data_IF_795433709164
#
_entry.id   IF_795433709164
#
_cell.length_a   1.000
_cell.length_b   1.000
_cell.length_c   1.000
_cell.angle_alpha   90.00
_cell.angle_beta   90.00
_cell.angle_gamma   90.00
#
_symmetry.space_group_name_H-M   'P 1'
#
loop_
_entity.id
_entity.type
_entity.pdbx_description
1 polymer ?
#
# COMPACT_ATOMS: atom_id res chain seq x y z
N UNK A 1 14.69 43.53 22.20
CA UNK A 1 14.06 42.48 20.67
C UNK A 1 15.44 42.12 20.75
N UNK A 2 16.04 40.60 20.95
CA UNK A 2 16.86 39.90 20.61
C UNK A 2 17.18 39.70 18.99
N UNK A 3 17.88 40.90 18.24
CA UNK A 3 18.56 40.17 16.97
C UNK A 3 18.48 38.85 16.74
N UNK A 4 17.91 37.72 15.80
CA UNK A 4 18.31 36.93 15.94
C UNK A 4 20.27 36.76 15.24
N UNK A 5 21.20 35.85 15.71
CA UNK A 5 22.24 36.08 14.75
C UNK A 5 22.51 35.84 13.59
N UNK A 6 23.22 36.30 12.78
CA UNK A 6 23.44 36.68 11.18
C UNK A 6 24.01 35.15 10.75
N UNK A 7 23.09 34.07 9.66
CA UNK A 7 23.21 33.22 9.33
C UNK A 7 24.40 32.44 9.19
N UNK A 8 24.64 31.97 9.91
CA UNK A 8 26.65 31.71 9.06
C UNK A 8 26.91 30.72 8.88
N UNK A 9 25.56 29.75 7.89
CA UNK A 9 26.03 28.41 7.55
C UNK A 9 26.00 28.65 6.15
N UNK A 10 26.75 27.86 5.50
CA UNK A 10 26.95 27.56 3.72
C UNK A 10 25.45 26.64 3.88
N UNK A 11 25.24 26.20 2.58
CA UNK A 11 24.28 25.45 1.58
C UNK A 11 24.74 23.92 2.05
N UNK A 12 26.15 23.21 1.70
CA UNK A 12 26.97 22.42 2.17
C UNK A 12 26.89 22.27 3.85
N UNK A 13 27.20 23.51 4.61
CA UNK A 13 27.23 22.79 6.11
C UNK A 13 25.67 22.38 6.62
N UNK A 14 24.70 23.04 5.92
CA UNK A 14 23.20 22.80 6.31
C UNK A 14 22.79 21.40 5.59
N UNK A 15 23.01 20.96 4.84
CA UNK A 15 23.23 19.59 4.06
C UNK A 15 24.09 18.89 4.95
N UNK A 16 25.05 19.08 5.24
CA UNK A 16 26.05 17.84 6.56
C UNK A 16 25.39 18.07 7.63
N UNK A 17 24.80 18.38 8.36
CA UNK A 17 24.09 18.85 9.48
C UNK A 17 22.77 18.27 9.30
N UNK A 18 22.28 18.41 8.26
CA UNK A 18 20.91 17.57 8.12
C UNK A 18 21.08 15.63 8.14
N UNK A 19 22.01 15.00 7.50
CA UNK A 19 22.11 14.49 7.30
C UNK A 19 23.13 13.89 8.88
N UNK A 20 23.74 14.17 9.38
CA UNK A 20 24.36 13.80 10.29
C UNK A 20 23.09 13.71 11.97
N UNK A 21 22.29 14.96 11.94
CA UNK A 21 21.19 14.46 12.61
C UNK A 21 19.68 13.26 12.27
N UNK A 22 20.22 13.03 10.70
CA UNK A 22 19.15 12.09 10.92
C UNK A 22 19.66 10.64 10.63
N UNK A 23 21.26 10.44 10.76
CA UNK A 23 22.03 9.60 10.92
C UNK A 23 21.92 9.12 12.48
N UNK A 24 22.30 10.39 13.42
CA UNK A 24 21.88 10.41 15.15
C UNK A 24 20.96 10.22 15.37
N UNK A 25 19.60 9.57 14.49
CA UNK A 25 18.22 9.51 15.13
C UNK A 25 17.95 10.55 15.80
N UNK A 26 18.31 12.26 16.05
CA UNK A 26 17.96 13.00 16.44
C UNK A 26 16.59 14.01 16.10
N UNK A 27 15.90 13.03 15.72
CA UNK A 27 15.03 13.64 14.56
C UNK A 27 14.04 15.23 15.31
N UNK A 28 13.99 15.17 16.99
CA UNK A 28 13.47 16.97 17.39
C UNK A 28 14.61 17.68 17.12
N UNK A 29 16.06 17.42 17.47
CA UNK A 29 16.75 18.41 17.14
C UNK A 29 17.10 18.71 15.87
N UNK A 30 16.53 17.71 14.46
CA UNK A 30 16.52 18.00 13.18
C UNK A 30 15.29 18.78 13.25
N UNK A 31 14.02 18.90 13.55
CA UNK A 31 12.75 19.59 13.75
C UNK A 31 13.47 21.20 13.37
N UNK A 32 14.14 21.43 15.37
CA UNK A 32 14.37 22.76 15.78
C UNK A 32 15.58 23.54 14.47
N UNK A 33 15.98 22.82 14.36
CA UNK A 33 17.51 23.22 12.95
C UNK A 33 16.39 23.51 12.28
N UNK A 34 15.77 22.87 11.61
CA UNK A 34 14.94 23.41 10.26
C UNK A 34 14.17 24.65 10.34
N UNK A 35 13.47 24.61 11.62
CA UNK A 35 12.43 25.43 11.39
C UNK A 35 13.50 27.01 11.65
N UNK A 36 14.93 27.01 12.65
CA UNK A 36 15.88 27.90 12.75
C UNK A 36 16.46 28.34 11.63
N UNK A 37 15.85 27.50 10.53
CA UNK A 37 16.66 28.39 8.77
C UNK A 37 15.95 29.15 8.43
N UNK A 38 16.76 30.16 7.83
CA UNK A 38 16.10 31.43 7.10
C UNK A 38 15.32 30.88 5.84
N UNK A 39 14.40 31.94 5.58
CA UNK A 39 13.47 31.68 4.10
C UNK A 39 14.70 32.36 3.53
N UNK A 40 15.50 31.39 2.78
CA UNK A 40 16.35 31.33 1.65
C UNK A 40 15.68 30.11 0.55
N UNK A 41 15.24 30.76 -0.56
CA UNK A 41 14.60 29.55 -1.38
C UNK A 41 15.29 28.71 -2.03
N UNK A 42 16.88 29.26 -2.24
CA UNK A 42 17.68 28.00 -2.40
C UNK A 42 18.43 27.04 -1.43
N UNK A 43 18.23 27.61 -0.16
CA UNK A 43 18.26 26.45 1.02
C UNK A 43 17.44 25.41 1.07
N UNK A 44 16.25 25.88 0.83
CA UNK A 44 15.22 25.10 0.77
C UNK A 44 14.49 24.14 -0.62
N UNK A 45 15.16 24.15 -1.59
CA UNK A 45 15.55 23.29 -2.44
C UNK A 45 16.35 22.38 -2.26
N UNK A 46 17.40 22.65 -1.60
CA UNK A 46 18.42 21.56 -1.04
C UNK A 46 18.00 20.26 -1.07
N UNK A 47 18.44 19.09 -1.66
CA UNK A 47 17.91 17.65 -1.62
C UNK A 47 17.77 17.25 0.09
N UNK A 48 18.82 17.49 0.75
CA UNK A 48 19.34 16.58 2.20
C UNK A 48 18.77 17.44 3.11
N UNK A 49 17.99 18.96 2.99
CA UNK A 49 17.23 19.63 3.91
C UNK A 49 15.57 19.18 3.24
N UNK A 50 15.04 18.74 1.68
CA UNK A 50 13.90 18.59 1.85
C UNK A 50 13.91 17.00 2.39
N UNK A 51 14.66 16.26 1.99
CA UNK A 51 14.55 14.74 2.81
C UNK A 51 14.65 14.87 4.34
N UNK A 52 14.98 15.61 4.93
CA UNK A 52 15.21 16.07 6.29
C UNK A 52 14.11 16.22 7.06
N UNK A 53 13.04 17.34 5.85
CA UNK A 53 11.75 18.08 6.54
C UNK A 53 10.72 16.78 5.96
N UNK A 54 10.58 15.55 4.83
CA UNK A 54 9.96 14.76 4.95
C UNK A 54 10.42 13.48 6.44
N UNK A 55 11.56 13.63 6.43
CA UNK A 55 11.96 12.63 7.79
C UNK A 55 10.82 13.31 9.40
N UNK A 56 11.10 14.54 9.17
CA UNK A 56 10.56 15.64 10.42
C UNK A 56 8.87 15.40 10.15
N UNK A 57 8.45 15.40 9.30
CA UNK A 57 7.05 15.07 8.67
C UNK A 57 6.68 13.83 9.67
N UNK A 58 7.60 12.87 8.79
CA UNK A 58 6.63 11.51 9.24
C UNK A 58 6.87 11.20 10.69
N UNK A 59 7.99 11.55 11.43
CA UNK A 59 8.02 11.47 12.86
C UNK A 59 7.19 12.00 13.70
N UNK A 60 6.58 13.32 13.10
CA UNK A 60 5.44 14.03 13.87
C UNK A 60 3.84 13.64 13.61
N UNK A 61 4.03 12.50 12.59
CA UNK A 61 2.84 12.10 12.11
C UNK A 61 2.00 12.97 11.00
N UNK A 62 2.68 13.80 10.56
CA UNK A 62 2.33 15.01 9.69
C UNK A 62 2.24 14.48 8.52
N UNK A 63 1.65 13.48 7.70
CA UNK A 63 1.64 12.61 6.68
C UNK A 63 1.50 13.53 5.36
N UNK A 64 0.53 14.53 5.39
CA UNK A 64 0.28 15.53 4.51
C UNK A 64 1.44 16.27 4.13
N UNK A 65 2.18 17.18 5.04
CA UNK A 65 3.35 17.71 4.62
C UNK A 65 4.28 16.65 3.93
N UNK A 66 4.19 15.35 4.64
CA UNK A 66 4.95 14.54 3.61
C UNK A 66 5.04 13.95 2.60
N UNK A 67 3.96 13.77 1.99
CA UNK A 67 2.97 13.61 0.91
C UNK A 67 3.63 14.87 0.11
N UNK A 68 3.47 16.19 0.34
CA UNK A 68 3.70 17.17 -0.44
C UNK A 68 5.02 17.50 -0.57
N UNK A 69 6.22 17.02 0.26
CA UNK A 69 7.41 17.46 -0.14
C UNK A 69 7.54 15.84 -1.30
N UNK A 70 7.16 14.88 -0.83
CA UNK A 70 7.51 13.94 -1.94
C UNK A 70 7.18 14.20 -3.64
N UNK A 71 6.11 14.98 -3.56
CA UNK A 71 4.88 15.12 -5.01
C UNK A 71 5.62 16.36 -5.40
N UNK A 72 6.39 16.80 -4.69
CA UNK A 72 6.52 18.11 -5.26
C UNK A 72 7.90 18.44 -6.06
N UNK A 73 9.07 18.03 -5.31
CA UNK A 73 10.25 17.81 -6.04
C UNK A 73 11.01 16.63 -6.32
N UNK A 74 11.84 16.35 -7.04
CA UNK A 74 12.76 15.30 -7.69
C UNK A 74 14.03 15.01 -7.12
N UNK A 75 14.00 13.83 -6.64
CA UNK A 75 15.19 13.77 -5.54
C UNK A 75 15.95 12.63 -6.36
N UNK A 76 17.15 12.86 -6.26
CA UNK A 76 18.36 11.59 -6.86
C UNK A 76 18.38 10.24 -6.27
N UNK A 77 18.62 9.81 -7.13
CA UNK A 77 18.44 7.90 -7.19
C UNK A 77 18.97 7.23 -5.83
N UNK A 78 19.73 7.60 -4.99
CA UNK A 78 20.31 7.59 -4.02
C UNK A 78 19.32 7.71 -2.56
N UNK A 79 18.94 8.64 -3.02
CA UNK A 79 18.00 8.83 -1.79
C UNK A 79 16.39 8.22 -1.91
N UNK A 80 16.32 7.59 -3.10
CA UNK A 80 14.87 7.15 -3.46
C UNK A 80 14.35 5.79 -2.61
N UNK A 81 15.80 4.86 -2.20
CA UNK A 81 15.16 3.78 -1.26
C UNK A 81 14.68 4.61 -0.05
N UNK A 82 15.06 5.57 0.56
CA UNK A 82 14.50 6.05 1.53
C UNK A 82 13.08 6.60 1.99
N UNK A 83 13.19 7.41 1.28
CA UNK A 83 12.13 8.31 0.90
C UNK A 83 10.54 7.61 -0.07
N UNK A 84 11.17 6.22 -0.80
CA UNK A 84 10.34 5.12 -0.93
C UNK A 84 9.48 4.51 0.37
N UNK A 85 10.47 4.45 1.18
CA UNK A 85 10.26 3.44 2.54
C UNK A 85 9.09 4.47 3.08
N UNK A 86 9.39 5.66 3.30
CA UNK A 86 8.76 6.87 4.17
C UNK A 86 7.45 6.91 3.46
N UNK A 87 6.99 6.92 2.12
CA UNK A 87 5.42 6.66 1.29
C UNK A 87 4.77 5.69 1.73
N UNK A 88 5.32 4.32 1.77
CA UNK A 88 5.03 3.35 1.88
C UNK A 88 4.60 3.02 3.42
N UNK A 89 5.36 3.54 4.41
CA UNK A 89 4.89 3.60 5.67
C UNK A 89 4.18 4.34 5.73
N UNK A 90 4.05 5.50 5.70
CA UNK A 90 3.02 6.45 6.41
C UNK A 90 1.45 5.94 5.64
N UNK A 91 1.55 5.57 4.45
CA UNK A 91 -0.15 5.27 4.03
C UNK A 91 -0.56 3.90 4.57
N UNK A 92 0.45 2.85 4.89
CA UNK A 92 -0.12 1.66 5.83
C UNK A 92 -0.31 2.12 7.12
N UNK A 93 0.21 3.09 7.68
CA UNK A 93 0.03 3.80 9.07
C UNK A 93 -1.24 4.09 9.00
N UNK A 94 -1.86 4.73 8.31
CA UNK A 94 -3.12 5.63 8.05
C UNK A 94 -3.70 4.80 7.83
N UNK A 95 -3.78 3.62 7.25
CA UNK A 95 -4.42 2.80 6.17
C UNK A 95 -5.03 1.51 7.83
N UNK A 96 -3.87 1.30 8.69
CA UNK A 96 -3.96 0.75 10.20
C UNK A 96 -4.69 1.18 10.97
N UNK A 97 -4.75 2.28 11.01
CA UNK A 97 -5.31 3.94 11.89
C UNK A 97 -7.10 3.66 11.65
N UNK A 98 -7.33 3.82 10.14
CA UNK A 98 -8.44 3.93 10.08
C UNK A 98 -9.37 2.45 9.71
N UNK A 99 -8.30 1.55 9.93
CA UNK A 99 -9.27 -0.32 10.02
C UNK A 99 -9.16 -0.49 11.60
N UNK A 100 -8.26 -0.25 12.40
CA UNK A 100 -8.22 -0.39 13.69
C UNK A 100 -7.76 -1.48 14.10
N UNK A 101 -6.49 -2.10 12.96
CA UNK A 101 -6.18 -3.47 13.16
C UNK A 101 -4.49 -3.47 12.01
N UNK A 102 -3.64 -4.23 12.47
CA UNK A 102 -2.20 -4.19 11.75
C UNK A 102 -2.71 -4.66 10.07
N UNK A 103 -1.67 -4.11 9.15
CA UNK A 103 -1.89 -4.69 8.11
C UNK A 103 -1.38 -5.82 7.55
N UNK A 104 -2.07 -6.87 7.05
CA UNK A 104 -1.60 -7.97 6.64
C UNK A 104 -1.22 -7.68 4.81
N UNK A 105 -0.49 -9.20 4.22
CA UNK A 105 0.75 -8.74 3.21
C UNK A 105 -0.40 -8.38 1.81
N UNK A 106 -2.37 -8.72 2.14
CA UNK A 106 -2.76 -8.04 0.91
C UNK A 106 -3.36 -6.99 0.88
N UNK A 107 -2.80 -6.28 2.58
CA UNK A 107 -3.61 -5.30 2.91
C UNK A 107 -2.53 -4.16 2.15
N UNK A 108 -1.21 -4.43 2.44
CA UNK A 108 -0.22 -3.72 1.85
C UNK A 108 -0.04 -3.03 0.59
N UNK A 109 -0.88 -4.81 -0.12
CA UNK A 109 -0.54 -4.82 -1.59
C UNK A 109 -2.01 -4.03 -2.00
N UNK A 110 -2.96 -3.58 -1.52
CA UNK A 110 -4.33 -2.81 -1.98
C UNK A 110 -3.48 -1.40 -1.63
N UNK A 111 -2.60 -0.91 -0.45
CA UNK A 111 -2.41 0.73 -0.87
C UNK A 111 -1.43 0.56 -1.38
N UNK A 112 -0.28 -0.42 -1.88
CA UNK A 112 0.42 -0.23 -3.19
C UNK A 112 0.03 0.53 -4.29
N UNK A 113 -1.24 -0.11 -4.48
CA UNK A 113 -1.98 0.10 -6.19
C UNK A 113 -2.81 1.10 -5.63
N UNK A 114 -3.51 1.56 -4.78
CA UNK A 114 -4.20 3.13 -4.58
C UNK A 114 -3.76 4.30 -4.26
N UNK A 115 -1.98 4.04 -3.61
CA UNK A 115 -1.24 5.20 -3.62
C UNK A 115 0.10 4.30 -4.34
N UNK A 116 0.48 4.91 -5.78
CA UNK A 116 1.82 4.47 -6.48
C UNK A 116 2.56 5.62 -5.67
N UNK A 117 4.04 5.04 -5.66
CA UNK A 117 5.00 5.78 -5.90
C UNK A 117 5.15 7.27 -6.69
N UNK A 118 5.24 8.28 -6.85
CA UNK A 118 5.21 9.32 -7.07
C UNK A 118 6.75 9.23 -8.14
N UNK A 119 6.89 9.97 -9.21
CA UNK A 119 7.80 9.65 -10.28
C UNK A 119 9.05 10.53 -9.86
N UNK A 120 8.85 11.43 -8.31
CA UNK A 120 9.59 12.07 -8.08
C UNK A 120 10.64 11.40 -7.43
N UNK A 121 10.48 9.97 -6.64
CA UNK A 121 11.21 9.24 -5.56
C UNK A 121 11.31 7.96 -6.58
N UNK A 122 11.20 7.78 -7.23
CA UNK A 122 11.22 6.64 -8.30
C UNK A 122 11.29 6.70 -9.96
N UNK A 123 12.21 6.18 -10.93
CA UNK A 123 12.32 6.37 -12.09
C UNK A 123 11.04 5.44 -12.54
N UNK A 124 10.05 4.80 -12.15
CA UNK A 124 9.25 4.68 -13.11
C UNK A 124 8.97 3.28 -13.80
N UNK A 125 10.06 2.63 -13.69
CA UNK A 125 10.06 0.70 -13.73
C UNK A 125 8.44 0.53 -13.40
N UNK A 126 7.64 0.50 -14.03
CA UNK A 126 5.95 -0.18 -13.86
C UNK A 126 6.29 -1.64 -13.96
N UNK A 127 6.60 -2.24 -12.79
CA UNK A 127 6.07 -3.53 -12.06
C UNK A 127 4.91 -3.99 -12.39
N UNK A 128 4.69 -4.31 -13.40
CA UNK A 128 3.10 -4.42 -14.48
C UNK A 128 2.88 -5.95 -13.85
N UNK A 129 1.73 -5.89 -13.10
CA UNK A 129 1.22 -6.58 -12.07
C UNK A 129 0.33 -7.86 -12.87
N UNK A 130 -0.41 -6.75 -14.39
CA UNK A 130 -1.12 -7.56 -14.99
C UNK A 130 -0.35 -8.48 -16.00
N UNK A 131 -0.62 -9.67 -16.37
CA UNK A 131 -0.33 -10.33 -17.24
C UNK A 131 0.26 -9.55 -18.76
N UNK A 132 1.05 -9.70 -19.24
CA UNK A 132 0.97 -9.10 -21.07
C UNK A 132 -0.43 -9.73 -21.90
N UNK A 133 -0.94 -8.84 -22.17
CA UNK A 133 -2.30 -8.82 -22.92
C UNK A 133 -2.44 -10.07 -24.35
N UNK A 134 -1.50 -10.88 -24.91
CA UNK A 134 -1.20 -11.73 -25.09
C UNK A 134 -1.35 -13.02 -24.45
N UNK A 135 -0.74 -13.31 -23.14
CA UNK A 135 -0.56 -13.99 -22.24
C UNK A 135 -2.22 -13.67 -21.58
N UNK A 136 -2.73 -13.32 -21.61
CA UNK A 136 -4.64 -12.83 -20.88
C UNK A 136 -5.60 -13.19 -21.65
N UNK A 137 -4.93 -13.04 -23.50
CA UNK A 137 -6.29 -13.74 -24.58
C UNK A 137 -6.23 -15.00 -24.34
N UNK A 138 -4.64 -15.83 -23.94
CA UNK A 138 -4.76 -17.57 -23.85
C UNK A 138 -5.14 -17.89 -22.84
N UNK A 139 -5.02 -17.35 -21.79
CA UNK A 139 -5.64 -17.85 -20.55
C UNK A 139 -7.57 -17.81 -20.46
N UNK A 140 -8.02 -16.32 -20.86
CA UNK A 140 -9.37 -16.23 -20.99
C UNK A 140 -10.24 -17.59 -22.19
N UNK A 141 -9.40 -17.03 -23.46
CA UNK A 141 -9.67 -18.29 -24.17
C UNK A 141 -9.68 -19.68 -23.72
N UNK A 142 -8.60 -20.07 -23.00
CA UNK A 142 -8.54 -21.39 -22.47
C UNK A 142 -9.67 -21.43 -21.42
N UNK A 143 -10.36 -20.65 -20.27
CA UNK A 143 -10.69 -20.45 -19.72
C UNK A 143 -12.40 -21.19 -19.59
N UNK A 144 -13.12 -20.37 -21.04
CA UNK A 144 -14.02 -20.57 -21.88
C UNK A 144 -14.26 -22.08 -21.99
N UNK A 145 -13.15 -22.89 -22.18
CA UNK A 145 -13.23 -24.11 -22.46
C UNK A 145 -13.42 -25.33 -21.55
N UNK A 146 -12.11 -24.60 -20.81
CA UNK A 146 -11.80 -25.91 -19.62
C UNK A 146 -11.73 -24.69 -18.57
N UNK A 147 -12.64 -24.45 -17.41
CA UNK A 147 -12.34 -23.87 -16.37
C UNK A 147 -11.18 -24.03 -14.77
N UNK A 148 -11.08 -25.51 -15.21
CA UNK A 148 -10.46 -26.37 -14.77
C UNK A 148 -8.91 -27.23 -15.02
N UNK A 149 -7.92 -27.10 -15.22
CA UNK A 149 -6.89 -27.24 -16.31
C UNK A 149 -5.89 -28.38 -15.18
N UNK A 150 -6.01 -29.29 -15.21
CA UNK A 150 -5.34 -30.46 -14.90
C UNK A 150 -3.74 -30.09 -14.84
N UNK A 151 -2.73 -30.42 -13.66
CA UNK A 151 -1.50 -30.13 -13.85
C UNK A 151 -0.55 -30.40 -14.94
N UNK A 152 -0.88 -30.94 -15.62
CA UNK A 152 -0.14 -30.94 -17.38
C UNK A 152 -0.57 -29.93 -18.21
N UNK A 153 -2.11 -29.64 -18.30
CA UNK A 153 -2.13 -28.27 -19.23
C UNK A 153 -1.68 -27.30 -18.47
N UNK A 154 -1.50 -27.19 -17.10
CA UNK A 154 -0.83 -25.84 -16.54
C UNK A 154 0.20 -25.54 -16.39
N UNK A 155 1.30 -26.73 -16.77
CA UNK A 155 2.73 -26.27 -17.81
C UNK A 155 2.64 -26.11 -18.89
N UNK A 156 1.72 -26.56 -20.04
CA UNK A 156 1.77 -26.08 -21.03
C UNK A 156 0.99 -25.06 -21.31
N UNK A 157 -0.13 -24.44 -20.36
CA UNK A 157 -0.30 -22.78 -20.54
C UNK A 157 1.03 -21.70 -19.91
N UNK A 158 1.63 -22.52 -19.41
CA UNK A 158 2.47 -21.83 -18.18
C UNK A 158 4.09 -21.43 -19.47
N UNK A 159 4.50 -22.50 -20.48
CA UNK A 159 4.95 -22.37 -21.71
C UNK A 159 4.26 -21.87 -22.70
N UNK A 160 3.14 -21.70 -22.92
CA UNK A 160 2.61 -20.86 -23.82
C UNK A 160 2.25 -19.62 -23.76
N UNK A 161 2.61 -18.77 -21.99
CA UNK A 161 2.04 -17.82 -21.81
C UNK A 161 3.21 -16.79 -21.63
N UNK A 162 4.55 -17.85 -21.11
CA UNK A 162 5.81 -17.44 -20.44
C UNK A 162 4.98 -16.99 -19.11
N UNK A 163 4.43 -17.78 -18.51
CA UNK A 163 4.50 -17.49 -16.98
C UNK A 163 4.40 -18.89 -16.10
N UNK A 164 4.58 -18.77 -15.27
CA UNK A 164 4.88 -19.77 -14.15
C UNK A 164 4.16 -20.25 -13.88
N UNK A 165 3.72 -21.74 -13.56
CA UNK A 165 2.92 -22.24 -13.21
C UNK A 165 2.14 -22.01 -12.21
N UNK A 166 2.49 -21.51 -11.27
CA UNK A 166 1.95 -21.16 -9.75
C UNK A 166 1.15 -19.72 -10.19
N UNK A 167 1.59 -19.11 -11.20
CA UNK A 167 0.85 -17.82 -11.70
C UNK A 167 -0.30 -18.39 -12.32
N UNK A 168 -0.31 -19.40 -13.35
CA UNK A 168 -1.39 -19.61 -14.28
C UNK A 168 -2.40 -20.09 -13.13
N UNK A 169 -1.76 -21.26 -11.59
CA UNK A 169 -2.47 -21.72 -10.86
C UNK A 169 -3.50 -20.92 -10.34
N UNK A 170 -2.73 -19.64 -10.00
CA UNK A 170 -3.18 -18.58 -9.02
C UNK A 170 -4.49 -17.81 -9.97
N UNK A 171 -4.43 -17.75 -11.09
CA UNK A 171 -5.19 -17.08 -12.46
C UNK A 171 -6.22 -17.77 -12.39
N UNK A 172 -6.28 -18.95 -13.06
CA UNK A 172 -7.26 -19.59 -12.69
C UNK A 172 -8.30 -19.87 -11.73
N UNK A 173 -7.74 -19.92 -10.37
CA UNK A 173 -8.41 -19.39 -8.92
C UNK A 173 -9.46 -18.40 -8.41
N UNK A 174 -8.48 -17.13 -9.26
CA UNK A 174 -8.92 -16.11 -8.92
C UNK A 174 -9.85 -15.66 -10.24
N UNK A 175 -10.33 -16.30 -11.11
CA UNK A 175 -11.03 -16.06 -12.02
C UNK A 175 -12.31 -16.92 -11.42
N UNK A 176 -12.25 -17.83 -11.03
CA UNK A 176 -13.17 -18.62 -10.91
C UNK A 176 -13.98 -18.03 -9.32
N UNK A 177 -13.27 -17.35 -8.74
CA UNK A 177 -14.13 -16.24 -7.01
C UNK A 177 -14.20 -15.40 -7.75
N UNK A 178 -13.96 -14.76 -9.32
CA UNK A 178 -14.92 -13.71 -9.68
C UNK A 178 -16.28 -14.28 -9.97
N UNK A 179 -16.01 -15.04 -10.88
CA UNK A 179 -17.44 -15.57 -11.46
C UNK A 179 -18.36 -15.95 -10.46
N UNK A 180 -18.00 -16.79 -9.44
CA UNK A 180 -19.20 -16.78 -7.83
C UNK A 180 -19.43 -15.69 -7.42
N UNK A 181 -18.07 -14.63 -6.79
CA UNK A 181 -18.51 -13.81 -6.57
C UNK A 181 -19.72 -12.55 -7.78
N UNK A 182 -19.67 -12.75 -8.96
CA UNK A 182 -20.75 -12.13 -9.86
C UNK A 182 -21.97 -12.84 -9.55
N UNK A 183 -21.81 -13.99 -9.86
CA UNK A 183 -23.62 -15.25 -10.07
C UNK A 183 -24.39 -14.44 -8.63
N UNK A 184 -23.21 -14.38 -7.44
CA UNK A 184 -24.09 -14.70 -6.07
C UNK A 184 -24.77 -12.88 -6.09
N UNK A 185 -24.17 -12.17 -6.58
CA UNK A 185 -24.68 -10.47 -7.08
C UNK A 185 -26.05 -10.52 -7.59
N UNK A 186 -25.73 -10.98 -8.69
CA UNK A 186 -27.29 -11.28 -9.64
C UNK A 186 -28.33 -11.68 -9.16
N UNK A 187 -28.03 -13.10 -8.23
CA UNK A 187 -28.61 -13.81 -7.44
C UNK A 187 -29.74 -12.71 -6.66
N UNK A 188 -29.00 -11.83 -5.58
CA UNK A 188 -29.28 -10.74 -5.03
C UNK A 188 -30.09 -10.01 -5.18
N UNK A 189 -29.68 -9.35 -6.66
CA UNK A 189 -30.58 -8.41 -7.85
C UNK A 189 -31.98 -8.82 -7.77
N UNK A 190 -32.00 -10.02 -8.57
CA UNK A 190 -33.11 -10.75 -8.75
C UNK A 190 -33.37 -11.45 -7.81
N UNK A 191 -33.66 -11.60 -6.92
CA UNK A 191 -34.34 -11.91 -5.25
C UNK A 191 -35.36 -10.43 -4.87
N UNK A 192 -34.71 -9.69 -5.33
CA UNK A 192 -35.92 -8.17 -4.76
C UNK A 192 -37.13 -7.79 -5.64
N UNK A 193 -37.80 -8.67 -6.85
CA UNK A 193 -38.95 -8.49 -7.42
C UNK A 193 -39.69 -9.40 -7.66
N UNK A 194 -40.59 -10.12 -6.56
CA UNK A 194 -41.56 -11.01 -7.18
C UNK A 194 -42.92 -9.77 -7.96
N UNK A 195 -42.96 -9.86 -8.79
CA UNK A 195 -43.74 -9.89 -9.99
C UNK A 195 -43.13 -9.32 -11.43
N UNK A 196 -44.01 -10.36 -12.06
CA UNK A 196 -43.84 -9.56 -13.35
C UNK A 196 -43.44 -10.36 -14.75
N UNK A 197 -43.88 -11.64 -15.34
CA UNK A 197 -44.49 -11.75 -16.79
C UNK A 197 -43.28 -12.33 -17.72
N UNK A 198 -43.28 -13.47 -17.71
CA UNK A 198 -42.76 -14.85 -19.27
C UNK A 198 -42.59 -13.88 -20.35
N UNK A 199 -41.47 -14.49 -21.16
CA UNK A 199 -41.62 -14.26 -22.53
C UNK A 199 -40.76 -15.54 -22.71
N UNK A 200 -41.03 -16.70 -23.51
CA UNK A 200 -40.71 -17.90 -24.04
C UNK A 200 -39.84 -17.28 -25.61
N UNK A 201 -38.77 -16.90 -25.55
CA UNK A 201 -38.16 -17.45 -27.06
C UNK A 201 -37.08 -18.59 -27.09
N UNK A 202 -37.06 -19.71 -27.63
CA UNK A 202 -35.94 -20.47 -27.96
C UNK A 202 -35.79 -20.43 -29.90
N UNK A 203 -34.79 -19.63 -30.38
CA UNK A 203 -34.44 -20.34 -31.49
C UNK A 203 -32.89 -20.50 -31.50
N UNK A 204 -32.08 -21.76 -31.81
CA UNK A 204 -30.79 -22.51 -31.94
C UNK A 204 -30.37 -21.33 -33.75
N UNK A 205 -28.93 -21.44 -33.21
CA UNK A 205 -28.64 -22.03 -34.70
C UNK A 205 -26.85 -21.70 -34.08
N UNK A 206 -26.28 -22.28 -34.80
CA UNK A 206 -24.48 -22.85 -34.80
C UNK A 206 -23.60 -21.80 -35.95
N UNK A 207 -22.42 -21.49 -35.68
CA UNK A 207 -21.10 -21.67 -36.24
C UNK A 207 -19.97 -20.41 -35.76
N UNK A 208 -18.84 -20.87 -35.77
CA UNK A 208 -17.53 -20.53 -36.35
C UNK A 208 -17.60 -18.64 -36.03
N UNK A 209 -16.29 -18.29 -35.19
CA UNK A 209 -15.37 -17.41 -35.34
C UNK A 209 -15.18 -17.02 -36.79
N UNK A 210 -14.03 -16.02 -37.80
CA UNK A 210 -13.63 -14.93 -36.52
C UNK A 210 -13.40 -13.11 -36.52
N UNK A 211 -12.71 -13.09 -35.56
CA UNK A 211 -12.48 -11.32 -34.90
C UNK A 211 -12.42 -10.25 -36.83
N UNK A 212 -13.00 -9.28 -37.03
CA UNK A 212 -12.61 -7.88 -37.03
C UNK A 212 -13.35 -7.03 -36.39
N UNK A 213 -12.27 -6.25 -35.51
CA UNK A 213 -12.25 -5.13 -36.02
C UNK A 213 -13.47 -3.78 -36.13
N UNK A 214 -13.65 -3.28 -35.18
CA UNK A 214 -13.11 -1.74 -35.52
C UNK A 214 -13.89 -0.70 -34.33
N UNK A 215 -13.10 -0.03 -34.37
CA UNK A 215 -12.79 1.55 -33.21
C UNK A 215 -13.88 2.20 -32.54
N UNK A 216 -13.41 2.34 -31.05
CA UNK A 216 -13.41 4.55 -30.46
C UNK A 216 -12.89 4.68 -29.31
N UNK A 217 -12.36 6.20 -29.74
CA UNK A 217 -11.52 6.62 -28.94
C UNK A 217 -12.13 7.68 -28.19
N UNK A 218 -12.29 7.31 -26.75
CA UNK A 218 -12.34 8.27 -25.72
C UNK A 218 -12.39 8.58 -24.46
N UNK A 219 -11.09 9.37 -24.10
CA UNK A 219 -10.62 9.66 -22.99
C UNK A 219 -11.78 10.56 -22.64
N UNK A 220 -11.99 10.78 -21.14
CA UNK A 220 -12.32 12.06 -20.33
C UNK A 220 -11.66 12.83 -19.53
N UNK A 221 -10.74 13.83 -20.12
CA UNK A 221 -10.17 14.87 -18.77
C UNK A 221 -10.65 16.20 -19.43
N UNK A 222 -10.88 16.61 -18.34
CA UNK A 222 -12.23 17.78 -18.03
C UNK A 222 -12.81 18.02 -16.42
N UNK A 223 -12.25 18.88 -16.05
CA UNK A 223 -12.21 19.68 -14.68
C UNK A 223 -12.54 21.51 -15.63
N UNK A 224 -13.79 21.70 -15.30
CA UNK A 224 -13.51 23.22 -14.21
C UNK A 224 -14.29 23.68 -13.53
N UNK A 225 -13.98 25.04 -12.79
CA UNK A 225 -14.64 24.94 -11.59
C UNK A 225 -16.01 25.54 -11.32
N UNK A 226 -16.56 25.53 -9.85
CA UNK A 226 -17.14 27.08 -9.11
C UNK A 226 -18.53 27.12 -8.75
N UNK A 227 -18.80 26.98 -7.39
CA UNK A 227 -19.98 28.18 -7.20
C UNK A 227 -21.28 27.31 -6.30
N UNK A 228 -20.92 27.08 -4.64
CA UNK A 228 -21.85 27.45 -3.80
C UNK A 228 -23.27 26.92 -3.92
N UNK A 229 -23.82 26.13 -2.74
CA UNK A 229 -25.08 26.16 -1.67
C UNK A 229 -24.80 25.42 -1.13
N UNK A 230 -25.12 25.77 0.54
CA UNK A 230 -25.79 25.01 1.85
C UNK A 230 -27.25 24.69 1.42
N UNK A 231 -27.73 24.27 2.29
CA UNK A 231 -28.15 23.84 3.42
C UNK A 231 -27.63 22.40 4.22
N UNK A 232 -28.24 22.43 5.37
CA UNK A 232 -28.68 22.69 6.76
C UNK A 232 -29.50 21.84 6.85
N UNK A 233 -29.15 21.41 8.50
CA UNK A 233 -29.44 21.13 9.96
C UNK A 233 -30.03 20.03 9.72
N UNK A 234 -30.39 18.84 9.97
CA UNK A 234 -31.53 18.33 11.31
C UNK A 234 -30.91 17.25 12.05
N UNK A 235 -30.95 17.53 13.31
CA UNK A 235 -30.89 17.26 14.56
C UNK A 235 -31.16 15.80 15.05
N UNK A 236 -30.34 14.31 15.72
CA UNK A 236 -31.03 13.31 16.06
C UNK A 236 -30.18 13.05 17.10
N UNK A 237 -30.54 13.85 18.17
CA UNK A 237 -30.27 13.11 19.34
C UNK A 237 -30.55 11.93 20.04
N UNK A 238 -29.37 11.19 20.39
CA UNK A 238 -30.04 9.98 22.00
C UNK A 238 -28.77 9.68 22.57
N UNK A 239 -28.46 10.21 23.93
CA UNK A 239 -27.56 10.21 24.64
C UNK A 239 -28.04 9.63 25.65
N UNK A 240 -27.73 8.98 26.35
CA UNK A 240 -28.49 8.46 28.08
C UNK A 240 -28.84 7.05 28.15
N UNK A 241 -29.00 6.38 28.94
CA UNK A 241 -27.62 5.42 29.94
C UNK A 241 -28.25 4.62 30.88
N UNK A 242 -27.43 3.38 31.43
CA UNK A 242 -27.74 2.45 31.89
C UNK A 242 -28.51 2.23 33.29
N UNK A 243 -27.96 1.43 34.44
CA UNK A 243 -27.98 0.01 34.50
C UNK A 243 -28.94 -0.60 35.41
N UNK A 244 -28.61 -1.84 35.50
CA UNK A 244 -29.13 -2.79 37.37
C UNK A 244 -29.08 -4.07 36.69
N UNK A 245 -27.91 -4.93 37.71
CA UNK A 245 -27.59 -5.93 38.54
C UNK A 245 -28.17 -7.25 37.86
N UNK A 246 -27.38 -8.39 37.92
CA UNK A 246 -26.79 -8.69 39.36
C UNK A 246 -26.76 -10.42 39.22
N UNK A 247 -25.36 -10.58 40.59
CA UNK A 247 -24.86 -12.06 41.22
C UNK A 247 -23.95 -12.77 40.09
N UNK A 248 -23.14 -13.07 40.71
CA UNK A 248 -22.02 -14.31 40.84
C UNK A 248 -22.71 -15.34 41.38
N UNK A 249 -21.79 -16.29 42.38
CA UNK A 249 -20.89 -17.59 41.84
C UNK A 249 -20.53 -18.48 41.93
N UNK A 250 -19.80 -19.71 41.44
CA UNK A 250 -19.76 -20.62 42.00
C UNK A 250 -18.38 -21.80 40.79
N UNK A 251 -16.89 -21.72 41.68
CA UNK A 251 -16.22 -22.66 42.59
C UNK A 251 -16.44 -23.84 41.29
N UNK A 252 -15.24 -25.07 40.92
CA UNK A 252 -14.37 -25.45 41.39
C UNK A 252 -14.02 -26.56 41.16
N UNK A 253 -12.41 -26.85 41.62
CA UNK A 253 -11.96 -28.50 41.17
C UNK A 253 -11.68 -28.89 39.74
N UNK A 254 -10.54 -28.53 39.20
CA UNK A 254 -8.89 -30.54 39.98
C UNK A 254 -9.49 -31.19 38.86
N UNK A 255 -8.70 -32.23 38.01
CA UNK A 255 -7.41 -32.68 38.44
C UNK A 255 -6.27 -33.06 37.60
N UNK A 256 -5.04 -33.09 37.55
CA UNK A 256 -3.80 -34.00 36.93
C UNK A 256 -4.06 -35.12 36.04
N UNK A 257 -3.26 -35.07 35.02
CA UNK A 257 -2.38 -35.78 34.48
C UNK A 257 -1.31 -35.62 33.44
N UNK A 258 -0.29 -35.22 32.74
CA UNK A 258 0.95 -36.06 33.46
C UNK A 258 1.30 -36.86 31.96
N UNK A 259 2.26 -36.14 31.44
CA UNK A 259 3.79 -36.80 30.71
C UNK A 259 4.51 -36.07 30.35
N UNK A 260 6.08 -36.38 30.39
CA UNK A 260 7.35 -35.59 29.69
C UNK A 260 7.68 -35.64 28.66
N UNK A 261 8.15 -35.09 27.76
CA UNK A 261 9.89 -35.48 27.28
C UNK A 261 10.16 -33.77 26.90
N UNK A 262 11.36 -34.25 27.11
CA UNK A 262 12.59 -33.70 26.89
C UNK A 262 12.79 -32.11 25.86
N UNK A 263 13.27 -31.27 26.43
CA UNK A 263 14.93 -30.16 26.09
C UNK A 263 15.52 -30.65 25.25
N UNK A 264 15.60 -29.41 24.42
CA UNK A 264 16.93 -28.58 24.57
C UNK A 264 16.57 -26.81 24.26
N UNK A 265 16.71 -26.37 24.96
CA UNK A 265 16.98 -24.50 25.00
C UNK A 265 18.85 -24.97 25.18
N UNK A 266 19.19 -23.34 24.63
CA UNK A 266 20.48 -23.47 24.63
C UNK A 266 20.66 -21.72 24.42
N UNK A 267 20.38 -21.06 25.91
CA UNK A 267 20.99 -19.23 25.97
C UNK A 267 22.33 -18.70 25.48
N UNK A 268 22.30 -17.82 25.10
CA UNK A 268 23.01 -16.49 25.79
C UNK A 268 24.37 -16.59 24.12
N UNK A 269 24.77 -15.04 23.54
CA UNK A 269 25.72 -14.50 24.36
C UNK A 269 26.88 -14.53 23.27
N UNK A 270 27.13 -13.20 22.65
CA UNK A 270 28.01 -12.43 22.20
C UNK A 270 27.87 -11.38 21.40
N UNK A 271 27.80 -10.44 22.19
CA UNK A 271 28.80 -9.13 21.64
C UNK A 271 30.17 -9.00 21.58
N UNK A 272 30.78 -8.79 20.53
CA UNK A 272 32.29 -8.25 20.91
C UNK A 272 32.38 -6.98 19.57
N UNK A 273 33.55 -6.30 20.08
CA UNK A 273 33.72 -5.25 19.01
C UNK A 273 34.97 -5.01 18.43
N UNK A 274 35.41 -3.97 17.82
CA UNK A 274 36.76 -3.48 17.61
C UNK A 274 38.06 -4.26 16.70
N UNK A 275 38.80 -3.34 16.19
CA UNK A 275 39.44 -2.30 16.15
C UNK A 275 39.84 -2.02 14.66
N UNK A 276 40.15 -1.42 14.12
CA UNK A 276 41.45 -0.34 13.46
C UNK A 276 42.51 -1.07 13.50
N UNK A 277 43.19 -1.08 12.28
CA UNK A 277 44.75 -1.77 11.76
C UNK A 277 45.00 -0.41 10.32
N UNK A 278 45.50 0.32 10.90
CA UNK A 278 46.21 1.49 9.61
C UNK A 278 47.60 1.23 9.82
N UNK A 279 48.51 0.82 9.36
CA UNK A 279 49.95 0.85 8.93
C UNK A 279 50.58 0.34 7.35
N UNK A 280 50.61 1.28 6.34
CA UNK A 280 51.65 1.69 5.80
C UNK A 280 53.28 0.68 5.83
N UNK A 281 53.53 0.31 4.54
CA UNK A 281 54.87 0.31 4.33
C UNK A 281 54.60 -0.82 2.76
N UNK A 282 55.13 -0.27 1.80
CA UNK A 282 55.42 -1.10 0.77
C UNK A 282 55.79 -0.35 -0.12
#
# INVERSE_FOLDING_TARGET
MSIPPSFGFTQEQVACVCEVLQQGGSIERLGRFLWSLPACEHLHKNESVLKAKAVVAFHRGNFRDLYKVLESHQFSPHNHPKLQQLWLKAHYMEAEKLRGRPLGAVGKYRVRRKFPLPRTIWDGEETSYCFKEKSRCVLKEWYTHNPYPSPREKRELAEATGLTTTQVSNWFKNRRQRDRAAEAKERENDGANPNGHNSLTSHANENKSPCESSDDEKSPTGTPEHSSMSPGLLLGSSSGLPPLHSFAPSTGTGSVHGHSHHHFSMHDGLLNPMTAGLVELG
#
